data_IF_050483580260
#
_entry.id   IF_050483580260
#
_cell.length_a   1.000
_cell.length_b   1.000
_cell.length_c   1.000
_cell.angle_alpha   90.00
_cell.angle_beta   90.00
_cell.angle_gamma   90.00
#
_symmetry.space_group_name_H-M   'P 1'
#
loop_
_entity.id
_entity.type
_entity.pdbx_description
1 polymer ?
#
# COMPACT_ATOMS: atom_id res chain seq x y z
N UNK A 1 -6.34 -0.50 9.29
CA UNK A 1 -4.74 -0.95 8.89
C UNK A 1 -5.41 -2.39 8.66
N UNK A 2 -4.84 -3.19 7.84
CA UNK A 2 -4.91 -4.65 7.20
C UNK A 2 -3.72 -5.23 7.80
N UNK A 3 -3.74 -6.34 8.12
CA UNK A 3 -2.26 -7.03 8.11
C UNK A 3 -3.07 -8.75 7.72
N UNK A 4 -1.98 -9.13 6.62
CA UNK A 4 -1.75 -10.62 6.36
C UNK A 4 -1.30 -11.67 7.37
N UNK A 5 -2.48 -12.38 8.25
CA UNK A 5 -1.78 -13.99 8.28
C UNK A 5 -0.33 -14.32 7.74
N UNK A 6 -0.09 -15.35 8.76
CA UNK A 6 1.04 -16.50 8.18
C UNK A 6 -0.07 -17.52 6.87
N UNK A 7 -1.60 -17.69 6.76
CA UNK A 7 -2.13 -17.90 5.88
C UNK A 7 -2.40 -17.06 4.68
N UNK A 8 -1.96 -17.05 3.89
CA UNK A 8 -2.20 -16.10 2.53
C UNK A 8 -3.89 -15.97 2.21
N UNK A 9 -4.20 -14.35 2.14
CA UNK A 9 -5.56 -14.27 1.86
C UNK A 9 -6.65 -14.35 3.11
N UNK A 10 -6.06 -14.63 4.09
CA UNK A 10 -6.47 -14.30 5.55
C UNK A 10 -6.21 -13.03 6.38
N UNK A 11 -6.83 -12.34 6.25
CA UNK A 11 -6.59 -10.87 7.00
C UNK A 11 -7.42 -10.86 7.85
N UNK A 12 -6.40 -9.83 9.00
CA UNK A 12 -6.77 -9.33 10.26
C UNK A 12 -7.17 -7.87 9.75
N UNK A 13 -8.66 -6.83 9.63
CA UNK A 13 -8.43 -5.91 9.66
C UNK A 13 -8.77 -5.46 11.05
N UNK A 14 -8.13 -3.96 10.91
CA UNK A 14 -8.80 -3.15 12.57
C UNK A 14 -8.81 -2.27 12.17
N UNK A 15 -9.65 -1.73 12.23
CA UNK A 15 -10.20 0.38 12.52
C UNK A 15 -9.85 0.86 13.93
N UNK A 16 -9.24 1.81 13.32
CA UNK A 16 -8.18 2.64 14.71
C UNK A 16 -8.83 3.93 14.43
N UNK A 17 -9.30 4.68 15.61
CA UNK A 17 -9.46 6.16 15.43
C UNK A 17 -7.95 6.87 15.53
N UNK A 18 -7.70 8.09 15.69
CA UNK A 18 -6.95 9.05 15.84
C UNK A 18 -5.50 8.89 16.79
N UNK A 19 -6.54 8.19 17.88
CA UNK A 19 -5.37 7.88 18.89
C UNK A 19 -4.91 6.53 19.12
N UNK A 20 -5.40 5.52 17.97
CA UNK A 20 -5.30 4.54 17.87
C UNK A 20 -5.76 3.35 18.82
N UNK A 21 -6.54 4.13 18.92
CA UNK A 21 -7.82 3.16 19.65
C UNK A 21 -8.66 2.18 18.71
N UNK A 22 -8.61 0.74 19.19
CA UNK A 22 -9.35 -0.44 18.15
C UNK A 22 -11.02 -0.01 18.64
N UNK A 23 -11.15 0.72 16.91
CA UNK A 23 -12.97 0.60 16.99
C UNK A 23 -13.50 -0.73 16.25
N UNK A 24 -12.51 -1.24 15.79
CA UNK A 24 -12.94 -2.75 15.52
C UNK A 24 -12.01 -3.55 14.57
N UNK A 25 -12.04 -4.74 14.65
CA UNK A 25 -11.29 -5.87 14.57
C UNK A 25 -11.70 -6.95 14.30
N UNK A 26 -11.32 -7.21 13.38
CA UNK A 26 -12.18 -8.72 12.57
C UNK A 26 -11.38 -9.34 11.49
N UNK A 27 -11.85 -10.64 11.14
CA UNK A 27 -10.68 -11.47 9.89
C UNK A 27 -11.69 -11.50 8.77
N UNK A 28 -11.15 -10.94 7.59
CA UNK A 28 -11.68 -11.42 6.14
C UNK A 28 -10.88 -12.37 5.22
N UNK A 29 -11.58 -13.01 4.69
CA UNK A 29 -11.23 -13.72 3.87
C UNK A 29 -11.29 -13.09 2.35
N UNK A 30 -9.91 -13.22 1.26
CA UNK A 30 -10.00 -12.73 0.20
C UNK A 30 -8.92 -12.60 -0.33
N UNK A 31 -8.36 -12.07 -1.67
CA UNK A 31 -7.15 -11.76 -2.45
C UNK A 31 -7.09 -10.38 -1.35
N UNK A 32 -7.42 -9.50 -0.89
CA UNK A 32 -7.26 -8.41 -0.40
C UNK A 32 -8.77 -7.71 0.41
N UNK A 33 -8.12 -6.96 1.69
CA UNK A 33 -9.70 -7.08 2.48
C UNK A 33 -10.35 -5.67 1.59
N UNK A 34 -11.93 -6.13 1.82
CA UNK A 34 -12.85 -4.74 0.95
C UNK A 34 -12.38 -3.35 1.19
N UNK A 35 -12.40 -2.90 2.44
CA UNK A 35 -11.61 -1.93 2.89
C UNK A 35 -10.43 -1.01 2.25
N UNK A 36 -9.11 -2.18 1.98
CA UNK A 36 -8.20 -1.68 1.20
C UNK A 36 -8.93 -1.43 -0.54
N UNK A 37 -9.55 -2.21 -1.02
CA UNK A 37 -10.03 -1.59 -2.51
C UNK A 37 -10.96 -0.77 -2.21
N UNK A 38 -11.68 -0.51 -1.22
CA UNK A 38 -12.41 0.86 -1.26
C UNK A 38 -11.85 2.15 -1.03
N UNK A 39 -10.37 1.81 -0.48
CA UNK A 39 -9.72 3.15 -0.07
C UNK A 39 -8.82 3.77 -1.11
N UNK A 40 -9.06 2.94 -2.14
CA UNK A 40 -8.20 3.80 -3.07
C UNK A 40 -9.05 4.82 -3.60
N UNK A 41 -10.29 4.54 -3.37
CA UNK A 41 -12.09 5.28 -4.27
C UNK A 41 -12.23 6.05 -3.34
N UNK A 42 -11.71 5.93 -2.46
CA UNK A 42 -12.59 7.25 -1.08
C UNK A 42 -12.14 8.59 -1.27
N UNK A 43 -10.82 8.90 -2.13
CA UNK A 43 -10.66 10.17 -2.53
C UNK A 43 -11.61 11.27 -3.19
N UNK A 44 -12.19 12.28 -2.93
CA UNK A 44 -13.04 12.61 -3.51
C UNK A 44 -12.73 13.24 -5.15
N UNK A 45 -13.83 12.86 -6.06
CA UNK A 45 -13.70 13.17 -7.58
C UNK A 45 -12.98 14.76 -7.38
N UNK A 46 -11.17 14.63 -8.42
CA UNK A 46 -10.96 15.92 -8.21
C UNK A 46 -9.80 16.44 -7.47
N UNK A 47 -9.67 15.36 -6.73
CA UNK A 47 -8.35 15.38 -5.90
C UNK A 47 -7.34 15.83 -6.85
N UNK A 48 -6.83 17.54 -6.86
CA UNK A 48 -5.83 17.29 -7.02
C UNK A 48 -4.55 17.31 -6.48
N UNK A 49 -3.44 16.86 -7.01
CA UNK A 49 -2.08 17.08 -6.08
C UNK A 49 -1.49 18.13 -6.48
N UNK A 50 -1.43 19.51 -5.46
CA UNK A 50 -1.01 20.74 -5.64
C UNK A 50 0.11 20.51 -4.69
N UNK A 51 1.43 20.57 -5.37
CA UNK A 51 2.41 20.90 -4.35
C UNK A 51 3.02 22.29 -3.85
N UNK A 52 2.77 22.05 -2.74
CA UNK A 52 3.68 23.36 -2.35
C UNK A 52 4.94 23.07 -2.89
N UNK A 53 5.63 24.55 -1.79
CA UNK A 53 7.04 25.05 -1.81
C UNK A 53 7.82 23.94 -1.69
N UNK A 54 9.01 23.19 -2.80
CA UNK A 54 9.78 22.51 -1.94
C UNK A 54 10.84 23.14 -0.62
N UNK A 55 11.08 22.37 0.49
CA UNK A 55 12.10 22.71 1.45
C UNK A 55 13.10 22.56 1.27
N UNK A 56 13.92 23.51 1.65
CA UNK A 56 15.42 23.79 1.61
C UNK A 56 16.35 21.99 1.54
N UNK A 57 17.02 21.74 0.23
CA UNK A 57 17.60 20.74 0.34
C UNK A 57 16.39 19.59 -0.38
N UNK A 58 15.95 19.63 -1.10
CA UNK A 58 15.31 19.11 -2.02
C UNK A 58 15.47 19.60 -3.28
N UNK A 59 15.49 18.35 -4.66
CA UNK A 59 15.98 17.94 -5.35
C UNK A 59 15.12 17.34 -6.68
N UNK A 60 14.99 16.46 -6.60
CA UNK A 60 14.34 15.19 -7.72
C UNK A 60 12.50 15.34 -7.19
N UNK A 61 11.84 15.95 -5.73
CA UNK A 61 10.63 15.24 -5.74
C UNK A 61 9.66 16.16 -6.00
N UNK A 62 10.11 17.44 -6.41
CA UNK A 62 9.15 18.27 -7.10
C UNK A 62 8.39 17.62 -8.75
N UNK A 63 9.64 17.03 -9.53
CA UNK A 63 9.69 16.62 -10.62
C UNK A 63 8.42 15.33 -10.45
N UNK A 64 8.90 14.39 -9.56
CA UNK A 64 8.53 13.61 -9.28
C UNK A 64 6.53 13.16 -8.99
N UNK A 65 6.11 14.49 -8.27
CA UNK A 65 5.64 14.96 -7.91
C UNK A 65 4.34 15.66 -9.48
N UNK A 66 5.09 15.93 -9.90
CA UNK A 66 4.38 16.79 -11.10
C UNK A 66 4.34 14.98 -12.04
N UNK A 67 4.98 13.78 -12.29
CA UNK A 67 4.75 12.48 -12.65
C UNK A 67 3.66 12.01 -11.90
N UNK A 68 3.35 12.24 -10.70
CA UNK A 68 2.53 11.64 -9.98
C UNK A 68 1.29 12.21 -10.34
N UNK A 69 0.99 13.76 -10.25
CA UNK A 69 0.01 14.12 -10.68
C UNK A 69 -0.85 13.96 -12.04
N UNK A 70 0.28 13.93 -12.92
CA UNK A 70 -0.05 13.75 -14.24
C UNK A 70 -0.65 12.37 -14.06
N UNK A 71 -0.22 11.11 -13.76
CA UNK A 71 -0.85 9.44 -14.05
C UNK A 71 -1.68 9.30 -13.42
N UNK A 72 -2.09 10.00 -12.24
CA UNK A 72 -2.98 10.06 -10.92
C UNK A 72 -4.38 10.58 -11.96
N UNK A 73 -3.79 11.89 -12.98
CA UNK A 73 -5.29 12.34 -13.37
C UNK A 73 -5.60 11.65 -14.53
N UNK A 74 -4.67 10.88 -15.44
CA UNK A 74 -4.94 9.97 -16.56
C UNK A 74 -5.49 8.46 -15.96
N UNK A 75 -5.08 8.28 -14.74
CA UNK A 75 -5.37 6.67 -14.55
C UNK A 75 -6.83 6.19 -14.56
N UNK A 76 -7.44 5.32 -14.84
CA UNK A 76 -8.77 4.82 -15.07
C UNK A 76 -8.27 3.22 -14.37
N UNK A 77 -9.53 2.62 -13.76
CA UNK A 77 -9.57 1.83 -13.54
C UNK A 77 -9.49 0.37 -15.16
N UNK A 78 -8.21 -0.86 -14.42
CA UNK A 78 -7.90 -1.24 -14.82
C UNK A 78 -6.30 -1.37 -15.62
N UNK A 79 -6.16 0.07 -15.50
CA UNK A 79 -4.56 0.58 -15.81
C UNK A 79 -3.82 -0.74 -15.10
N UNK A 80 -2.94 -0.76 -15.90
CA UNK A 80 -1.27 -1.50 -15.37
C UNK A 80 -0.77 -0.36 -14.67
N UNK A 81 -0.30 -0.70 -13.34
CA UNK A 81 0.52 -0.04 -12.32
C UNK A 81 1.55 1.00 -13.75
N UNK A 82 1.71 2.22 -13.11
CA UNK A 82 2.57 2.94 -13.22
C UNK A 82 3.33 2.92 -11.97
N UNK A 83 5.07 2.76 -11.99
CA UNK A 83 5.32 2.16 -10.68
C UNK A 83 6.92 2.93 -11.17
N UNK A 84 7.17 4.22 -9.85
CA UNK A 84 8.10 5.01 -9.83
C UNK A 84 9.10 4.70 -8.60
N UNK A 85 10.12 4.13 -9.28
CA UNK A 85 11.05 3.21 -8.31
C UNK A 85 12.04 4.32 -7.97
N UNK A 86 11.49 4.71 -6.15
CA UNK A 86 12.34 5.76 -5.66
C UNK A 86 13.91 5.21 -5.25
N UNK A 87 14.11 4.36 -5.42
CA UNK A 87 15.45 3.50 -5.03
C UNK A 87 16.48 3.68 -6.06
N UNK A 88 16.16 3.75 -6.99
CA UNK A 88 17.17 3.96 -8.42
C UNK A 88 17.03 5.09 -8.70
N UNK A 89 16.86 6.39 -8.14
CA UNK A 89 16.62 7.38 -8.44
C UNK A 89 17.70 8.37 -7.12
N UNK A 90 18.51 9.61 -7.68
CA UNK A 90 19.38 10.17 -7.02
C UNK A 90 18.71 11.05 -5.97
N UNK A 91 17.61 10.73 -4.84
CA UNK A 91 16.99 11.43 -4.12
C UNK A 91 17.29 11.50 -2.26
N UNK A 92 17.56 12.61 -2.36
CA UNK A 92 18.19 13.40 -0.87
C UNK A 92 16.99 12.85 0.39
N UNK A 93 17.57 12.94 1.57
CA UNK A 93 16.49 12.66 2.55
C UNK A 93 15.35 13.87 2.59
N UNK A 94 15.30 15.31 2.36
CA UNK A 94 14.64 15.78 1.96
C UNK A 94 13.72 16.00 1.21
N UNK A 95 14.09 15.32 -0.28
CA UNK A 95 12.97 14.88 -1.58
C UNK A 95 11.97 14.04 -0.52
N UNK A 96 12.47 12.57 -0.14
CA UNK A 96 11.50 11.71 0.50
C UNK A 96 10.62 12.74 1.70
N UNK A 97 11.23 13.09 2.70
CA UNK A 97 10.23 14.22 3.53
C UNK A 97 9.31 14.84 2.44
N UNK A 98 9.49 15.66 1.65
CA UNK A 98 8.70 16.13 0.68
C UNK A 98 7.58 15.66 0.25
N UNK A 99 8.07 14.76 -0.23
CA UNK A 99 7.07 13.44 -1.17
C UNK A 99 5.90 12.71 0.05
N UNK A 100 6.54 12.70 0.91
CA UNK A 100 5.76 12.17 2.00
C UNK A 100 4.48 13.30 2.63
N UNK A 101 4.89 14.84 2.53
CA UNK A 101 4.16 15.51 2.86
C UNK A 101 3.49 15.65 1.84
N UNK A 102 3.54 15.65 0.53
CA UNK A 102 2.45 16.24 -0.44
C UNK A 102 1.26 14.91 -0.59
N UNK A 103 2.25 14.04 -0.55
CA UNK A 103 1.34 12.76 -1.06
C UNK A 103 0.29 12.18 0.67
N UNK A 104 1.27 12.64 1.80
CA UNK A 104 0.34 12.42 3.19
C UNK A 104 -0.13 10.87 3.15
N UNK A 105 -0.70 10.53 4.19
CA UNK A 105 -1.15 9.53 4.09
C UNK A 105 -2.49 8.99 4.43
N UNK A 106 -2.72 7.76 3.39
CA UNK A 106 -4.29 7.63 3.46
C UNK A 106 -5.09 6.68 4.33
N UNK A 107 -6.05 6.18 4.56
CA UNK A 107 -6.91 5.11 5.50
C UNK A 107 -6.29 3.99 5.83
N UNK A 108 -5.49 3.34 4.48
CA UNK A 108 -5.06 1.76 4.86
C UNK A 108 -3.45 1.94 4.71
N UNK A 109 -3.24 0.98 5.23
CA UNK A 109 -1.76 0.78 5.81
C UNK A 109 -1.82 -0.94 5.42
N UNK A 110 -0.97 -1.58 5.21
CA UNK A 110 -1.45 -3.00 4.53
C UNK A 110 0.45 -3.78 4.86
N UNK A 111 0.33 -4.92 5.97
CA UNK A 111 1.53 -5.77 6.38
C UNK A 111 1.37 -6.87 5.59
N UNK A 112 2.19 -7.00 3.95
CA UNK A 112 1.80 -8.72 4.30
C UNK A 112 3.00 -8.91 4.56
N UNK A 113 2.61 -10.42 4.85
CA UNK A 113 4.21 -11.71 5.12
C UNK A 113 4.21 -12.52 4.09
N UNK A 114 2.94 -12.76 3.38
CA UNK A 114 2.84 -13.74 2.64
C UNK A 114 3.97 -13.53 1.22
N UNK A 115 3.90 -12.75 0.67
CA UNK A 115 4.56 -12.14 -0.91
C UNK A 115 5.50 -11.07 -0.90
N UNK A 116 6.65 -11.76 0.37
CA UNK A 116 7.31 -10.65 0.48
C UNK A 116 6.90 -9.68 1.84
N UNK A 117 8.84 -9.29 2.63
CA UNK A 117 7.94 -8.27 3.95
C UNK A 117 8.00 -6.82 3.01
N UNK A 118 6.65 -6.54 3.22
CA UNK A 118 5.86 -5.46 2.22
C UNK A 118 5.28 -4.61 3.36
N UNK A 119 5.31 -2.96 3.57
CA UNK A 119 4.85 -1.98 4.12
C UNK A 119 4.08 -1.36 3.07
N UNK A 120 3.18 -1.42 2.63
CA UNK A 120 2.28 -0.63 1.68
C UNK A 120 1.29 0.45 2.51
N UNK A 121 1.75 1.41 1.62
CA UNK A 121 0.51 2.72 2.43
C UNK A 121 -0.30 3.51 1.65
N UNK A 122 -1.55 3.31 1.82
CA UNK A 122 -2.51 4.26 0.62
C UNK A 122 -1.55 5.67 1.42
N UNK A 123 -1.70 6.47 -0.09
CA UNK A 123 -1.94 8.11 0.49
C UNK A 123 -2.86 8.54 0.87
N UNK A 124 -3.01 10.04 0.55
CA UNK A 124 -4.51 10.70 0.60
C UNK A 124 -4.76 10.90 -0.59
N UNK A 125 -3.81 10.52 -1.95
CA UNK A 125 -4.49 10.84 -3.38
C UNK A 125 -4.79 9.60 -3.59
N UNK A 126 -5.97 9.01 -4.38
CA UNK A 126 -6.40 8.17 -4.65
C UNK A 126 -5.52 7.51 -5.58
N UNK A 127 -5.44 6.44 -5.39
CA UNK A 127 -4.96 5.15 -6.37
C UNK A 127 -3.64 5.53 -6.26
N UNK A 128 -2.92 6.30 -5.63
CA UNK A 128 -1.39 6.48 -5.07
C UNK A 128 -0.94 5.66 -3.90
N UNK A 129 -0.05 5.01 -4.05
CA UNK A 129 0.42 3.45 -3.03
C UNK A 129 1.99 4.04 -2.72
N UNK A 130 2.34 4.06 -1.62
CA UNK A 130 3.72 4.41 -1.25
C UNK A 130 3.93 2.48 -0.49
N UNK A 131 4.40 1.95 -1.61
CA UNK A 131 5.56 0.25 -1.24
C UNK A 131 7.02 0.76 -0.89
N UNK A 132 6.84 -0.03 0.19
CA UNK A 132 8.53 -0.36 0.65
C UNK A 132 8.73 -1.98 1.22
N UNK A 133 9.49 -2.40 0.13
CA UNK A 133 9.97 -4.05 0.23
C UNK A 133 11.23 -3.88 1.21
N UNK A 134 11.04 -5.20 2.22
CA UNK A 134 12.00 -5.54 3.27
C UNK A 134 12.34 -7.10 2.47
N UNK A 135 13.75 -6.83 2.73
CA UNK A 135 14.33 -8.39 2.76
C UNK A 135 14.30 -9.03 4.62
N UNK A 136 14.87 -10.53 3.96
CA UNK A 136 14.53 -11.24 5.43
C UNK A 136 15.51 -10.57 6.52
N UNK A 137 16.59 -9.36 6.73
CA UNK A 137 16.82 -9.06 7.99
C UNK A 137 16.20 -7.60 8.03
N UNK A 138 14.85 -6.84 7.67
CA UNK A 138 13.96 -5.96 7.76
C UNK A 138 14.88 -4.52 6.92
N UNK A 139 15.50 -5.07 6.12
CA UNK A 139 16.28 -3.79 5.29
C UNK A 139 15.64 -3.42 4.07
N UNK A 140 15.48 -2.48 4.18
CA UNK A 140 14.58 -1.77 2.94
C UNK A 140 15.52 -1.72 1.37
N UNK A 141 15.14 -2.65 0.86
CA UNK A 141 15.44 -3.39 -0.54
C UNK A 141 15.21 -2.06 -1.86
N UNK A 142 13.50 -2.71 -2.01
CA UNK A 142 12.91 -1.35 -2.67
C UNK A 142 11.92 -0.45 -2.29
N UNK A 143 11.93 0.70 -2.84
CA UNK A 143 10.78 1.98 -2.33
C UNK A 143 10.52 2.09 -3.24
N UNK A 144 8.68 2.65 -3.88
CA UNK A 144 8.44 2.73 -4.94
C UNK A 144 7.00 3.50 -4.55
N UNK A 145 6.43 4.39 -5.28
CA UNK A 145 4.92 4.48 -5.25
C UNK A 145 5.29 4.04 -6.95
N UNK A 146 3.54 3.68 -6.61
CA UNK A 146 2.82 2.88 -7.05
C UNK A 146 1.03 3.61 -7.57
N UNK A 147 0.65 3.66 -8.74
CA UNK A 147 -0.50 4.41 -9.25
C UNK A 147 -1.04 3.33 -9.53
N UNK A 148 -2.20 2.53 -8.84
CA UNK A 148 -2.72 1.65 -9.59
C UNK A 148 -4.04 1.51 -8.18
N UNK A 149 -5.18 0.79 -8.42
CA UNK A 149 -6.28 0.22 -7.63
C UNK A 149 -5.37 -0.54 -6.48
N UNK A 150 -5.17 -1.43 -6.59
CA UNK A 150 -4.45 -2.20 -5.53
C UNK A 150 -2.81 -2.70 -6.50
N UNK A 151 -1.86 -2.44 -5.38
CA UNK A 151 -0.50 -2.93 -5.71
C UNK A 151 -0.30 -4.68 -5.62
N UNK A 152 -0.23 -4.97 -6.87
CA UNK A 152 0.19 -6.32 -7.03
C UNK A 152 0.36 -7.39 -5.97
N UNK A 153 1.24 -7.27 -5.20
CA UNK A 153 2.36 -7.01 -3.63
C UNK A 153 1.06 -7.40 -2.73
N UNK A 154 0.54 -6.98 -2.48
CA UNK A 154 -1.10 -7.26 -1.69
C UNK A 154 -2.07 -7.89 -1.99
N UNK A 155 -2.40 -8.31 -3.26
CA UNK A 155 -3.07 -9.50 -3.87
C UNK A 155 -2.91 -11.01 -2.98
N UNK A 156 -3.52 -11.68 -2.90
CA UNK A 156 -3.30 -13.13 -2.84
C UNK A 156 -3.94 -13.53 -3.98
N UNK A 157 -2.98 -14.87 -4.73
CA UNK A 157 -3.54 -15.10 -6.28
C UNK A 157 -4.35 -15.74 -5.97
N UNK A 158 -5.22 -16.64 -6.53
CA UNK A 158 -6.11 -18.02 -6.44
C UNK A 158 -5.64 -19.33 -5.93
N UNK A 159 -4.56 -19.44 -6.23
CA UNK A 159 -4.06 -20.83 -5.97
C UNK A 159 -3.54 -20.37 -4.49
N UNK A 160 -2.68 -19.64 -4.06
CA UNK A 160 -2.23 -19.46 -2.52
C UNK A 160 -3.72 -19.32 -1.79
N UNK A 161 -4.58 -18.98 -2.56
CA UNK A 161 -6.28 -19.15 -1.64
C UNK A 161 -6.93 -20.33 -1.22
N UNK A 162 -6.67 -21.25 -2.17
CA UNK A 162 -6.86 -22.63 -2.33
C UNK A 162 -6.15 -23.59 -1.73
N UNK A 163 -4.40 -22.85 -1.72
CA UNK A 163 -3.81 -23.84 -0.70
C UNK A 163 -3.82 -23.36 0.55
N UNK A 164 -4.32 -22.44 0.52
CA UNK A 164 -4.37 -21.65 2.55
C UNK A 164 -5.25 -22.61 2.83
N UNK A 165 -6.94 -22.94 1.95
CA UNK A 165 -7.72 -23.80 2.21
C UNK A 165 -7.22 -25.16 3.02
N UNK A 166 -6.69 -25.40 2.04
CA UNK A 166 -5.80 -27.01 2.44
C UNK A 166 -5.39 -27.34 3.60
N UNK A 167 -4.20 -26.13 3.60
CA UNK A 167 -3.54 -25.69 5.01
C UNK A 167 -4.24 -25.77 6.29
N UNK A 168 -4.94 -24.98 5.87
CA UNK A 168 -5.98 -24.43 7.06
C UNK A 168 -7.07 -25.94 8.03
N UNK A 169 -7.40 -26.94 6.56
CA UNK A 169 -8.36 -28.46 6.79
C UNK A 169 -7.11 -28.92 7.54
N UNK A 170 -6.30 -29.34 7.42
CA UNK A 170 -5.09 -29.73 7.72
C UNK A 170 -4.93 -29.39 9.44
N UNK A 171 -4.81 -28.22 9.60
CA UNK A 171 -4.44 -27.08 10.55
C UNK A 171 -5.52 -27.44 11.85
N UNK A 172 -7.03 -27.52 11.70
CA UNK A 172 -8.23 -28.46 11.97
C UNK A 172 -8.00 -29.63 12.51
N UNK A 173 -7.87 -30.59 11.56
CA UNK A 173 -7.34 -31.96 12.16
C UNK A 173 -6.70 -32.14 13.48
N UNK A 174 -5.73 -31.26 13.86
CA UNK A 174 -4.77 -31.72 14.65
C UNK A 174 -5.53 -30.97 16.16
N UNK A 175 -7.15 -30.53 16.11
CA UNK A 175 -7.74 -29.95 17.13
C UNK A 175 -8.93 -30.96 17.08
N UNK A 176 -8.54 -32.20 16.83
CA UNK A 176 -10.45 -33.13 16.52
C UNK A 176 -9.39 -34.84 17.42
#
# INVERSE_FOLDING_TARGET
>A
MAQESVLIGIWRVRQVDAAQTVLDDHLEVGDVPHAVRSSSFGAAPGTALLPGAPIPGVQNAPALLVEIAEKMSTWTPGDQAHVINLTLLPLTREDLIHLGSELGVGPATILSRGYGNCRIGATRMPNVWWVKYFNSQDALILNTIEIVDVPAVALAAQEDLADTADRLQEILTLFQ
#
